data_IF_477198406254
#
_entry.id   IF_477198406254
#
_cell.length_a   1.000
_cell.length_b   1.000
_cell.length_c   1.000
_cell.angle_alpha   90.00
_cell.angle_beta   90.00
_cell.angle_gamma   90.00
#
_symmetry.space_group_name_H-M   'P 1'
#
loop_
_entity.id
_entity.type
_entity.pdbx_description
1 polymer ?
#
# COMPACT_ATOMS: atom_id res chain seq x y z
N UNK A 1 -12.09 5.26 -16.82
CA UNK A 1 -10.95 3.99 -16.21
C UNK A 1 -11.17 4.06 -15.25
N UNK A 2 -10.59 2.57 -14.87
CA UNK A 2 -10.99 1.98 -13.18
C UNK A 2 -9.23 2.70 -12.50
N UNK A 3 -9.41 2.59 -11.72
CA UNK A 3 -7.93 2.73 -11.26
C UNK A 3 -8.02 1.85 -9.72
N UNK A 4 -7.05 1.45 -9.42
CA UNK A 4 -6.85 0.64 -7.98
C UNK A 4 -6.92 1.36 -6.65
N UNK A 5 -7.33 1.51 -6.04
CA UNK A 5 -7.82 2.00 -4.26
C UNK A 5 -6.83 1.00 -3.55
N UNK A 6 -6.37 1.47 -2.46
CA UNK A 6 -5.51 0.49 -1.64
C UNK A 6 -5.59 1.10 -0.64
N UNK A 7 -5.28 0.47 0.63
CA UNK A 7 -5.16 0.62 1.92
C UNK A 7 -4.35 -0.68 2.71
N UNK A 8 -2.98 0.29 3.42
CA UNK A 8 -1.94 -0.57 3.89
C UNK A 8 -2.59 -0.52 5.28
N UNK A 9 -3.03 -1.61 5.63
CA UNK A 9 -3.85 -1.87 7.00
C UNK A 9 -2.47 -1.99 8.19
N UNK A 10 -2.17 -0.60 9.06
CA UNK A 10 -1.10 -0.94 9.88
C UNK A 10 -1.24 0.69 10.65
N UNK A 11 -0.92 0.36 11.98
CA UNK A 11 -0.84 1.96 12.94
C UNK A 11 0.17 2.91 12.81
N UNK A 12 -0.81 3.76 13.09
CA UNK A 12 0.34 4.89 13.39
C UNK A 12 1.84 5.27 14.15
N UNK A 13 2.25 3.75 14.93
CA UNK A 13 3.36 3.53 15.61
C UNK A 13 4.00 2.20 14.35
N UNK A 14 3.44 1.81 13.93
CA UNK A 14 4.40 0.46 12.94
C UNK A 14 4.97 1.28 11.70
N UNK A 15 5.01 2.48 11.58
CA UNK A 15 5.88 3.40 10.43
C UNK A 15 7.13 3.35 10.33
N UNK A 16 8.17 2.77 9.51
CA UNK A 16 8.91 3.42 8.90
C UNK A 16 9.95 3.98 10.34
N UNK A 17 9.23 5.23 9.77
CA UNK A 17 9.66 6.79 9.95
C UNK A 17 9.89 6.59 11.93
N UNK A 18 9.23 5.95 12.54
CA UNK A 18 9.47 5.56 14.21
C UNK A 18 10.18 4.03 14.23
N UNK A 19 10.68 3.40 13.53
CA UNK A 19 11.13 2.15 13.69
C UNK A 19 12.23 2.66 14.79
N UNK A 20 13.52 4.03 14.52
CA UNK A 20 14.33 3.61 15.79
C UNK A 20 14.42 4.62 16.87
N UNK A 21 12.97 4.45 16.96
CA UNK A 21 12.13 5.18 18.12
C UNK A 21 11.47 3.76 19.11
N UNK A 22 10.55 2.96 18.52
CA UNK A 22 9.77 2.10 18.29
C UNK A 22 10.05 0.64 17.68
N UNK A 23 10.35 -0.15 18.84
CA UNK A 23 10.43 -1.22 18.20
C UNK A 23 8.91 -2.59 18.25
N UNK A 24 9.34 -3.29 17.37
CA UNK A 24 8.25 -4.56 17.25
C UNK A 24 7.89 -5.68 18.60
N UNK A 25 8.50 -5.25 19.75
CA UNK A 25 8.23 -6.24 20.95
C UNK A 25 7.33 -5.44 21.71
N UNK A 26 7.39 -3.59 21.48
CA UNK A 26 6.87 -2.66 22.05
C UNK A 26 5.52 -2.08 21.95
N UNK A 27 4.99 -3.11 20.35
CA UNK A 27 3.60 -2.38 19.85
C UNK A 27 2.92 -2.88 20.52
N UNK A 28 2.87 -3.86 21.24
CA UNK A 28 1.29 -4.31 22.20
C UNK A 28 1.02 -3.03 23.14
N UNK A 29 2.18 -2.05 23.54
CA UNK A 29 2.42 -0.92 24.86
C UNK A 29 1.70 0.31 24.06
N UNK A 30 1.13 0.87 22.81
CA UNK A 30 0.28 1.49 22.42
C UNK A 30 -0.74 1.61 22.07
N UNK A 31 -1.47 1.85 22.16
CA UNK A 31 -3.46 2.36 21.97
C UNK A 31 -3.68 2.11 20.67
N UNK A 32 -4.08 1.15 19.83
CA UNK A 32 -4.55 0.64 18.97
C UNK A 32 -5.86 1.99 18.29
N UNK A 33 -5.09 2.56 17.30
CA UNK A 33 -5.93 2.99 16.49
C UNK A 33 -6.84 2.90 15.35
N UNK A 34 -5.99 1.83 14.16
CA UNK A 34 -6.24 1.12 13.17
C UNK A 34 -7.62 0.62 13.10
N UNK A 35 -8.11 -0.20 14.20
CA UNK A 35 -9.45 -0.71 14.42
C UNK A 35 -10.45 0.87 13.91
N UNK A 36 -10.57 1.80 15.24
CA UNK A 36 -11.43 2.61 14.51
C UNK A 36 -11.34 3.45 13.14
N UNK A 37 -10.06 3.92 13.14
CA UNK A 37 -9.57 3.86 11.57
C UNK A 37 -9.87 3.55 10.35
N UNK A 38 -9.59 2.42 10.11
CA UNK A 38 -10.11 1.48 9.44
C UNK A 38 -11.69 1.03 8.98
N UNK A 39 -12.28 1.11 10.45
CA UNK A 39 -14.11 1.36 10.26
C UNK A 39 -14.35 2.77 9.54
N UNK A 40 -13.78 3.89 9.92
CA UNK A 40 -14.29 5.09 9.05
C UNK A 40 -13.64 4.63 7.64
N UNK A 41 -13.11 4.69 7.06
CA UNK A 41 -12.48 4.42 6.21
C UNK A 41 -13.63 3.87 5.08
N UNK A 42 -14.09 2.49 5.61
CA UNK A 42 -15.13 1.52 5.08
C UNK A 42 -15.98 2.06 5.13
N UNK A 43 -16.45 2.73 5.84
CA UNK A 43 -17.78 3.90 5.75
C UNK A 43 -17.62 4.79 4.86
N UNK A 44 -16.38 5.60 4.62
CA UNK A 44 -16.01 6.40 3.73
C UNK A 44 -16.76 5.62 2.38
N UNK A 45 -16.07 4.84 2.44
CA UNK A 45 -15.56 4.17 0.68
C UNK A 45 -17.33 3.62 0.85
N UNK A 46 -18.14 3.00 1.76
CA UNK A 46 -19.52 2.74 1.41
C UNK A 46 -20.50 4.32 1.00
N UNK A 47 -20.02 4.91 1.05
CA UNK A 47 -20.19 6.19 1.06
C UNK A 47 -20.59 6.47 -0.62
N UNK A 48 -19.35 6.30 -1.17
CA UNK A 48 -18.74 6.49 -2.53
C UNK A 48 -19.27 5.14 -3.33
N UNK A 49 -19.60 3.85 -3.05
CA UNK A 49 -20.01 2.65 -3.62
C UNK A 49 -18.69 2.26 -4.39
N UNK A 50 -17.74 2.65 -2.95
CA UNK A 50 -16.25 1.87 -3.63
C UNK A 50 -15.63 0.84 -3.27
N UNK A 51 -15.30 -0.25 -4.15
CA UNK A 51 -14.08 -1.08 -3.52
C UNK A 51 -12.59 -0.88 -3.63
N UNK A 52 -12.20 -1.62 -2.46
CA UNK A 52 -10.50 -1.44 -2.64
C UNK A 52 -10.13 -2.21 -2.03
N UNK A 53 -8.35 -2.61 -2.05
CA UNK A 53 -7.78 -3.77 -1.72
C UNK A 53 -7.20 -2.95 -0.46
N UNK A 54 -7.26 -3.80 0.85
CA UNK A 54 -6.89 -3.76 1.77
C UNK A 54 -5.63 -4.81 1.78
N UNK A 55 -4.30 -3.90 1.94
CA UNK A 55 -3.01 -4.98 2.07
C UNK A 55 -2.90 -4.96 3.73
N UNK A 56 -3.38 -6.06 4.50
CA UNK A 56 -3.15 -6.21 6.23
C UNK A 56 -1.75 -6.48 6.46
N UNK A 57 -1.35 -6.04 7.44
CA UNK A 57 -0.13 -6.80 8.84
C UNK A 57 -0.61 -7.79 9.19
N UNK A 58 0.04 -8.86 9.06
CA UNK A 58 -0.22 -10.68 9.92
C UNK A 58 -0.51 -9.83 11.80
N UNK A 59 0.32 -9.19 12.19
CA UNK A 59 0.20 -8.48 13.22
C UNK A 59 -0.86 -8.05 13.84
N UNK A 60 -1.31 -7.33 12.70
CA UNK A 60 -3.23 -6.46 13.40
C UNK A 60 -3.95 -7.04 12.69
N UNK A 61 -4.28 -8.04 11.80
CA UNK A 61 -4.99 -9.57 11.32
C UNK A 61 -5.00 -10.47 12.63
N UNK A 62 -3.66 -11.13 13.54
CA UNK A 62 -4.21 -11.76 14.41
C UNK A 62 -4.51 -10.76 15.70
N UNK A 63 -4.81 -9.55 15.99
CA UNK A 63 -5.46 -9.09 16.79
C UNK A 63 -6.79 -8.62 16.67
N UNK A 64 -7.17 -8.25 15.57
CA UNK A 64 -8.44 -7.51 15.39
C UNK A 64 -8.85 -8.55 14.52
N UNK A 65 -8.93 -9.85 14.58
CA UNK A 65 -9.74 -10.56 13.76
C UNK A 65 -11.31 -10.41 12.84
N UNK A 66 -12.08 -9.22 13.78
CA UNK A 66 -13.15 -9.11 13.25
C UNK A 66 -13.32 -8.29 12.45
N UNK A 67 -12.24 -6.97 12.47
CA UNK A 67 -12.04 -6.10 11.20
C UNK A 67 -11.74 -6.41 10.00
N UNK A 68 -10.75 -7.94 9.71
CA UNK A 68 -10.47 -8.19 8.45
C UNK A 68 -11.40 -9.21 8.29
N UNK A 69 -12.20 -9.52 9.10
CA UNK A 69 -14.04 -9.67 8.38
C UNK A 69 -14.49 -8.90 8.09
N UNK A 70 -14.91 -8.33 8.79
CA UNK A 70 -15.78 -6.74 8.10
C UNK A 70 -14.97 -6.41 6.72
N UNK A 71 -14.28 -6.06 7.00
CA UNK A 71 -13.19 -5.67 5.40
C UNK A 71 -13.71 -6.77 4.39
N UNK A 72 -13.65 -7.68 4.38
CA UNK A 72 -14.24 -8.80 3.59
C UNK A 72 -15.42 -8.84 3.23
N UNK A 73 -16.38 -9.09 4.26
CA UNK A 73 -18.14 -8.94 4.56
C UNK A 73 -18.56 -7.68 3.58
N UNK A 74 -17.75 -7.11 3.42
CA UNK A 74 -18.15 -5.56 3.19
C UNK A 74 -17.85 -5.60 1.58
N UNK A 75 -17.01 -6.58 1.25
CA UNK A 75 -17.04 -7.14 -0.22
C UNK A 75 -15.55 -6.40 -0.82
N UNK A 76 -14.67 -6.02 0.20
CA UNK A 76 -13.63 -5.45 -0.30
C UNK A 76 -12.55 -6.79 -0.74
N UNK A 77 -11.16 -6.37 -1.40
CA UNK A 77 -10.08 -7.70 -1.29
C UNK A 77 -9.39 -8.00 -0.11
N UNK A 78 -9.12 -8.41 0.06
CA UNK A 78 -7.78 -8.90 1.13
C UNK A 78 -7.04 -8.98 0.32
N UNK A 79 -5.71 -8.89 0.73
CA UNK A 79 -4.12 -9.22 0.33
C UNK A 79 -3.20 -8.66 1.30
N UNK A 80 -1.76 -9.52 1.36
CA UNK A 80 -1.26 -9.22 2.21
C UNK A 80 -0.09 -8.16 2.52
N UNK A 81 0.67 -7.61 3.48
CA UNK A 81 1.31 -6.99 3.92
C UNK A 81 2.49 -6.75 4.82
N UNK A 82 2.46 -8.63 4.96
CA UNK A 82 3.83 -9.50 5.53
C UNK A 82 3.33 -9.22 7.33
N UNK A 83 4.21 -9.93 8.18
CA UNK A 83 3.08 -9.90 9.10
C UNK A 83 3.83 -9.06 9.90
N UNK A 84 5.20 -8.73 10.32
CA UNK A 84 5.82 -7.72 11.63
C UNK A 84 6.27 -6.43 10.58
N UNK A 85 5.93 -5.59 9.55
CA UNK A 85 6.34 -4.95 9.34
C UNK A 85 7.77 -4.31 8.45
N UNK A 86 8.63 -5.64 8.29
CA UNK A 86 9.58 -5.95 8.18
C UNK A 86 10.73 -5.60 7.05
N UNK A 87 11.44 -4.78 6.99
CA UNK A 87 11.89 -3.79 5.33
C UNK A 87 12.35 -5.14 4.97
N UNK A 88 12.52 -5.85 3.50
CA UNK A 88 12.54 -6.96 2.83
C UNK A 88 14.03 -7.02 2.86
N UNK A 89 14.92 -5.63 2.49
CA UNK A 89 15.85 -6.11 2.27
C UNK A 89 17.03 -5.98 3.47
N UNK A 90 16.54 -6.03 4.54
CA UNK A 90 17.20 -5.92 6.19
C UNK A 90 16.64 -7.86 6.36
N UNK A 91 16.01 -8.33 6.12
CA UNK A 91 15.71 -9.66 6.79
C UNK A 91 16.02 -10.94 6.04
N UNK A 92 16.23 -10.98 4.55
CA UNK A 92 16.71 -12.33 4.42
C UNK A 92 15.62 -13.25 3.42
N UNK A 93 16.14 -14.15 2.20
CA UNK A 93 15.00 -15.09 2.14
C UNK A 93 14.40 -15.74 2.82
N UNK A 94 14.89 -16.24 3.79
CA UNK A 94 14.19 -17.18 4.46
C UNK A 94 13.10 -16.46 5.84
N UNK A 95 13.50 -15.60 6.40
CA UNK A 95 12.88 -14.93 7.37
C UNK A 95 11.98 -14.56 6.36
N UNK A 96 11.85 -13.70 5.16
CA UNK A 96 10.90 -13.18 4.65
C UNK A 96 9.61 -14.19 4.23
N UNK A 97 10.14 -15.69 3.47
CA UNK A 97 9.07 -16.61 3.15
C UNK A 97 8.09 -17.28 4.67
N UNK A 98 9.17 -16.81 5.54
CA UNK A 98 8.51 -17.22 7.26
C UNK A 98 7.30 -16.38 7.49
N UNK A 99 7.87 -15.28 7.27
CA UNK A 99 6.75 -13.94 7.63
C UNK A 99 5.34 -13.92 6.51
N UNK A 100 5.58 -14.24 5.07
CA UNK A 100 4.56 -13.79 4.68
C UNK A 100 3.44 -15.08 4.41
N UNK A 101 4.19 -15.85 4.64
CA UNK A 101 3.38 -17.26 4.96
C UNK A 101 2.42 -17.55 6.06
N UNK A 102 3.31 -16.54 6.97
CA UNK A 102 2.29 -16.81 8.47
C UNK A 102 0.98 -15.77 8.10
N UNK A 103 1.19 -14.50 7.74
CA UNK A 103 0.47 -13.21 7.22
C UNK A 103 -0.29 -14.36 6.75
N UNK A 104 -0.12 -14.74 5.57
CA UNK A 104 -1.26 -15.61 4.24
C UNK A 104 -2.08 -16.23 4.68
N UNK A 105 -1.40 -17.27 5.69
CA UNK A 105 -2.26 -17.86 6.35
C UNK A 105 -3.34 -17.71 7.78
N UNK A 106 -3.12 -16.43 8.04
CA UNK A 106 -3.87 -15.65 9.00
C UNK A 106 -5.04 -15.04 8.66
N UNK A 107 -4.87 -14.69 7.24
CA UNK A 107 -5.88 -14.07 6.90
C UNK A 107 -6.35 -14.93 5.70
N UNK A 108 -6.01 -16.09 5.07
CA UNK A 108 -6.99 -16.70 4.70
C UNK A 108 -7.67 -17.72 5.73
N UNK A 109 -7.25 -17.91 6.43
CA UNK A 109 -8.26 -18.41 7.56
C UNK A 109 -9.34 -17.95 7.91
N UNK A 110 -9.16 -16.08 8.38
CA UNK A 110 -10.26 -15.90 8.83
C UNK A 110 -11.17 -14.87 7.54
N UNK A 111 -10.53 -15.22 6.35
CA UNK A 111 -11.55 -15.04 5.61
C UNK A 111 -11.95 -15.88 4.84
N UNK A 112 -11.61 -17.11 5.20
CA UNK A 112 -12.42 -18.27 3.92
C UNK A 112 -11.76 -18.37 2.69
N UNK A 113 -10.70 -16.77 1.98
CA UNK A 113 -10.92 -16.56 0.77
C UNK A 113 -9.41 -16.90 0.54
N UNK A 114 -8.83 -17.36 -0.98
CA UNK A 114 -7.44 -17.06 -1.31
C UNK A 114 -6.87 -15.88 -1.27
N UNK A 115 -5.37 -15.39 -0.63
CA UNK A 115 -5.02 -14.40 -1.10
C UNK A 115 -3.89 -14.29 -1.22
N UNK A 116 -3.96 -13.73 -3.08
CA UNK A 116 -3.60 -13.66 -4.01
C UNK A 116 -2.46 -12.32 -3.93
N UNK A 117 -2.55 -11.09 -3.44
CA UNK A 117 -2.21 -10.11 -3.96
C UNK A 117 -0.90 -9.95 -2.24
N UNK A 118 0.36 -9.17 -2.90
CA UNK A 118 0.99 -8.97 -1.61
C UNK A 118 2.03 -7.46 -1.92
N UNK A 119 2.08 -6.62 -1.06
CA UNK A 119 2.07 -5.59 -0.98
C UNK A 119 3.60 -4.96 0.13
N UNK A 120 5.17 -4.99 -0.26
CA UNK A 120 6.30 -4.91 0.97
C UNK A 120 6.22 -3.60 1.56
N UNK A 121 6.18 -4.25 2.60
CA UNK A 121 6.11 -2.90 3.88
C UNK A 121 7.42 -1.91 3.61
N UNK A 122 6.77 -0.63 3.39
CA UNK A 122 7.76 0.46 2.99
C UNK A 122 7.92 0.44 1.30
N UNK A 123 7.17 -0.68 0.74
CA UNK A 123 8.45 -0.83 -0.70
C UNK A 123 9.43 -1.12 -0.82
N UNK A 124 9.67 -1.93 0.53
CA UNK A 124 11.16 -2.77 0.49
C UNK A 124 11.98 -3.66 -0.52
N UNK A 125 10.71 -3.59 -1.58
CA UNK A 125 11.49 -4.52 -2.60
C UNK A 125 12.47 -3.55 -3.60
N UNK A 126 13.49 -3.54 -3.41
CA UNK A 126 14.50 -2.83 -4.32
C UNK A 126 15.18 -3.58 -5.10
N UNK A 127 16.08 -3.45 -5.49
CA UNK A 127 17.03 -3.91 -6.65
C UNK A 127 18.12 -4.84 -5.77
N UNK A 128 18.51 -4.51 -3.99
CA UNK A 128 19.07 -5.72 -3.42
C UNK A 128 18.38 -6.75 -3.43
N UNK A 129 17.15 -6.65 -3.22
CA UNK A 129 15.99 -7.76 -2.80
C UNK A 129 14.92 -8.10 -3.88
N UNK A 130 15.11 -8.09 -4.72
CA UNK A 130 14.07 -8.78 -6.34
C UNK A 130 14.07 -10.03 -5.87
N UNK A 131 14.84 -11.19 -5.28
CA UNK A 131 14.94 -12.23 -4.97
C UNK A 131 12.93 -12.64 -3.99
N UNK A 132 12.68 -11.62 -4.04
CA UNK A 132 11.41 -11.35 -3.30
C UNK A 132 10.55 -12.27 -4.14
N UNK A 133 10.53 -11.40 -4.94
CA UNK A 133 9.45 -11.70 -6.06
C UNK A 133 9.13 -13.33 -6.31
N UNK A 134 10.63 -14.05 -6.61
CA UNK A 134 10.67 -15.92 -6.73
C UNK A 134 9.58 -16.55 -5.21
N UNK A 135 9.88 -15.61 -4.48
CA UNK A 135 9.41 -16.16 -3.18
C UNK A 135 8.02 -15.94 -2.96
N UNK A 136 7.59 -14.37 -3.50
CA UNK A 136 6.09 -14.44 -3.61
C UNK A 136 5.17 -15.94 -4.78
N UNK A 137 6.04 -15.61 -5.57
CA UNK A 137 5.61 -17.13 -6.98
C UNK A 137 5.29 -18.41 -6.22
N UNK A 138 6.67 -18.58 -5.25
CA UNK A 138 6.22 -19.93 -4.57
C UNK A 138 5.93 -20.33 -3.67
N UNK A 139 5.46 -19.16 -2.76
CA UNK A 139 4.23 -19.39 -1.84
C UNK A 139 2.75 -18.31 -2.22
N UNK A 140 2.66 -18.74 -3.74
CA UNK A 140 1.48 -19.05 -4.54
C UNK A 140 0.16 -17.32 -4.53
N UNK A 141 1.44 -16.01 -4.23
CA UNK A 141 0.74 -14.75 -4.96
C UNK A 141 0.82 -14.96 -6.39
N UNK A 142 -0.17 -14.09 -6.21
CA UNK A 142 -0.68 -13.78 -8.11
C UNK A 142 -0.05 -11.65 -8.57
N UNK A 143 -0.24 -11.45 -7.59
CA UNK A 143 0.24 -10.34 -8.12
C UNK A 143 1.02 -9.37 -6.70
N UNK A 144 2.13 -8.40 -7.17
CA UNK A 144 2.61 -7.74 -6.09
C UNK A 144 2.15 -6.01 -6.63
N UNK A 145 2.94 -5.22 -5.55
CA UNK A 145 2.56 -3.98 -5.71
C UNK A 145 3.47 -3.34 -4.77
N UNK A 146 4.81 -3.78 -4.93
CA UNK A 146 5.98 -2.98 -4.25
C UNK A 146 6.75 -2.20 -4.88
N UNK A 147 6.85 -2.14 -6.22
CA UNK A 147 8.11 -1.40 -6.77
C UNK A 147 7.32 -0.17 -6.87
N UNK A 148 8.32 0.52 -6.58
CA UNK A 148 8.04 2.26 -6.91
C UNK A 148 9.49 2.50 -7.77
N UNK A 149 8.56 2.89 -8.86
CA UNK A 149 9.18 3.66 -10.03
C UNK A 149 10.29 5.00 -9.89
N UNK A 150 10.93 5.22 -8.49
CA UNK A 150 11.40 6.61 -8.35
C UNK A 150 12.50 6.36 -7.63
N UNK A 151 13.44 7.58 -7.60
CA UNK A 151 14.81 7.64 -6.49
C UNK A 151 14.25 7.76 -5.65
N UNK A 152 14.80 7.57 -4.37
CA UNK A 152 14.39 7.12 -2.74
C UNK A 152 15.54 6.97 -2.23
N UNK A 153 16.03 7.14 -1.03
CA UNK A 153 16.96 6.77 0.10
C UNK A 153 16.91 5.31 0.10
N UNK A 154 15.62 4.53 0.25
CA UNK A 154 15.21 4.05 1.34
C UNK A 154 14.26 2.88 0.49
N UNK A 155 14.07 3.18 -0.62
CA UNK A 155 12.95 2.47 -1.43
C UNK A 155 12.95 2.96 -2.22
N UNK A 156 12.46 2.05 -3.98
CA UNK A 156 12.42 2.29 -5.26
C UNK A 156 13.17 1.97 -5.88
N UNK A 157 12.67 1.57 -7.73
CA UNK A 157 13.57 1.41 -8.86
C UNK A 157 13.86 2.23 -9.65
N UNK A 158 14.41 3.02 -10.10
CA UNK A 158 14.12 4.47 -10.47
C UNK A 158 13.37 4.03 -11.94
N UNK A 159 14.15 3.00 -12.50
CA UNK A 159 14.50 2.63 -14.16
C UNK A 159 13.06 1.56 -14.19
N UNK A 160 12.41 1.54 -13.41
CA UNK A 160 11.18 -0.05 -13.00
C UNK A 160 9.93 0.23 -14.44
N UNK A 161 9.30 -0.36 -14.12
CA UNK A 161 8.01 0.34 -15.27
C UNK A 161 6.82 0.82 -14.65
N UNK A 162 6.24 1.41 -15.09
CA UNK A 162 5.35 2.75 -14.58
C UNK A 162 3.69 1.77 -14.35
N UNK A 163 3.85 0.57 -15.09
CA UNK A 163 2.53 0.30 -15.52
C UNK A 163 2.15 -1.02 -15.00
N UNK A 164 1.12 -1.74 -14.98
CA UNK A 164 0.91 -3.28 -14.36
C UNK A 164 1.50 -4.20 -15.77
N UNK A 165 2.54 -4.62 -15.69
CA UNK A 165 3.39 -5.95 -16.01
C UNK A 165 3.60 -6.99 -15.93
N UNK A 166 3.69 -8.30 -16.50
CA UNK A 166 4.56 -9.29 -16.29
C UNK A 166 6.15 -9.56 -16.17
N UNK A 167 6.02 -9.69 -14.47
CA UNK A 167 7.44 -10.21 -14.39
C UNK A 167 7.77 -11.78 -14.43
N UNK A 168 8.67 -12.03 -15.42
CA UNK A 168 9.19 -13.32 -14.94
C UNK A 168 9.81 -13.82 -14.21
N UNK A 169 9.72 -14.43 -13.09
CA UNK A 169 11.10 -14.60 -11.89
C UNK A 169 11.37 -16.15 -12.60
N UNK A 170 12.40 -16.77 -11.57
CA UNK A 170 12.87 -18.15 -11.91
C UNK A 170 12.06 -19.05 -11.15
N UNK A 171 10.89 -18.35 -10.55
CA UNK A 171 9.57 -19.52 -9.86
C UNK A 171 8.54 -19.34 -10.71
N UNK A 172 8.38 -18.73 -11.75
CA UNK A 172 6.88 -18.12 -12.64
C UNK A 172 6.67 -16.75 -12.77
N UNK A 173 5.29 -16.73 -13.68
CA UNK A 173 5.03 -15.30 -14.06
C UNK A 173 4.42 -14.89 -12.76
N UNK A 174 4.77 -13.70 -12.29
CA UNK A 174 4.05 -12.65 -11.08
C UNK A 174 3.56 -11.41 -11.85
N UNK A 175 2.59 -10.57 -11.78
CA UNK A 175 1.80 -9.32 -11.80
C UNK A 175 2.34 -8.37 -11.06
N UNK A 176 3.24 -7.54 -11.58
CA UNK A 176 3.45 -5.90 -10.92
C UNK A 176 2.67 -4.64 -11.07
N UNK A 177 1.80 -4.02 -9.81
CA UNK A 177 1.29 -2.98 -10.33
C UNK A 177 2.18 -1.55 -9.65
N UNK A 178 2.55 -1.48 -10.25
CA UNK A 178 3.72 -0.52 -9.07
C UNK A 178 3.25 1.09 -8.76
N UNK A 179 3.61 1.89 -8.36
CA UNK A 179 3.36 2.75 -7.06
C UNK A 179 3.13 4.10 -8.63
N UNK A 180 1.91 4.74 -8.35
CA UNK A 180 1.48 5.86 -9.51
C UNK A 180 2.81 6.70 -9.34
N UNK A 181 3.16 7.02 -10.67
CA UNK A 181 4.20 8.56 -10.89
C UNK A 181 3.95 9.11 -12.36
N UNK A 182 4.05 10.36 -11.87
CA UNK A 182 3.86 11.28 -12.68
C UNK A 182 5.13 11.98 -14.07
N UNK A 183 5.76 11.21 -15.18
CA UNK A 183 6.67 12.05 -15.86
C UNK A 183 6.60 13.36 -15.99
N UNK A 184 7.95 14.09 -15.80
CA UNK A 184 7.90 15.20 -15.68
C UNK A 184 9.28 15.79 -16.02
N UNK A 185 9.86 16.88 -16.64
CA UNK A 185 11.07 16.99 -17.47
C UNK A 185 11.44 18.22 -17.04
N UNK A 186 13.12 17.83 -15.90
CA UNK A 186 13.93 19.16 -15.58
C UNK A 186 15.13 18.90 -16.57
N UNK A 187 15.13 20.09 -17.19
CA UNK A 187 16.22 20.36 -18.12
C UNK A 187 16.38 18.89 -18.98
N UNK A 188 17.38 17.83 -19.02
CA UNK A 188 17.73 16.91 -19.66
C UNK A 188 17.14 15.61 -18.99
N UNK A 189 16.43 15.93 -17.98
CA UNK A 189 16.30 14.37 -17.27
C UNK A 189 15.13 14.34 -16.87
N UNK A 190 14.45 13.21 -17.48
CA UNK A 190 13.12 12.74 -16.66
C UNK A 190 13.05 12.26 -15.41
N UNK A 191 12.53 13.14 -14.78
CA UNK A 191 12.17 12.99 -13.54
C UNK A 191 10.72 11.88 -13.35
N UNK A 192 10.60 11.64 -12.17
CA UNK A 192 9.22 10.85 -11.77
C UNK A 192 8.31 11.44 -10.31
N UNK A 193 7.64 12.07 -10.76
CA UNK A 193 6.66 12.56 -9.08
C UNK A 193 5.72 11.68 -8.74
N UNK A 194 6.37 10.93 -7.42
CA UNK A 194 5.01 10.35 -6.92
C UNK A 194 3.94 11.20 -6.67
N UNK A 195 2.64 10.84 -6.93
CA UNK A 195 1.30 11.37 -6.83
C UNK A 195 0.12 10.99 -5.99
N UNK A 196 0.21 9.79 -5.87
CA UNK A 196 -0.75 8.53 -5.55
C UNK A 196 -0.88 8.51 -3.94
N UNK A 197 -0.35 8.35 -3.38
CA UNK A 197 -0.45 8.04 -1.61
C UNK A 197 0.66 8.47 -1.03
N UNK A 198 0.26 7.97 -0.08
CA UNK A 198 0.83 8.51 1.60
C UNK A 198 1.51 9.64 2.05
N UNK A 199 2.43 10.13 2.24
CA UNK A 199 3.10 11.53 2.34
C UNK A 199 2.80 12.13 1.41
N UNK A 200 2.37 11.71 0.00
CA UNK A 200 2.12 12.68 -0.99
C UNK A 200 1.13 12.96 -1.04
N UNK A 201 0.27 12.18 -0.86
CA UNK A 201 -1.55 12.28 -0.54
C UNK A 201 -1.58 13.47 0.28
N UNK A 202 -1.19 13.53 1.45
CA UNK A 202 -1.31 14.51 2.30
C UNK A 202 -0.47 15.81 1.81
N UNK A 203 0.76 15.99 1.35
CA UNK A 203 1.69 16.97 0.89
C UNK A 203 1.00 18.10 -0.67
N UNK A 204 0.37 17.05 -1.16
CA UNK A 204 -0.06 17.29 -2.95
C UNK A 204 -1.49 17.86 -2.70
N UNK A 205 -1.98 19.14 -3.40
CA UNK A 205 -3.61 19.26 -3.33
C UNK A 205 -4.34 18.15 -4.33
N UNK A 206 -5.50 18.07 -3.87
CA UNK A 206 -6.27 17.46 -4.46
C UNK A 206 -6.31 17.31 -5.54
N UNK A 207 -6.62 18.63 -6.06
CA UNK A 207 -6.88 19.23 -7.17
C UNK A 207 -5.50 18.11 -8.06
N UNK A 208 -3.80 18.58 -8.15
CA UNK A 208 -3.02 18.32 -8.87
C UNK A 208 -3.20 16.78 -8.54
N UNK A 209 -3.31 15.90 -7.66
CA UNK A 209 -3.17 14.23 -7.73
C UNK A 209 -4.49 13.57 -8.80
N UNK A 210 -5.71 14.25 -8.72
CA UNK A 210 -6.69 14.40 -9.54
C UNK A 210 -6.33 14.06 -11.26
N UNK A 211 -5.56 15.40 -11.04
CA UNK A 211 -5.14 15.84 -12.60
C UNK A 211 -4.24 14.87 -12.82
N UNK A 212 -3.52 14.68 -12.39
CA UNK A 212 -2.29 13.35 -12.31
C UNK A 212 -3.15 12.08 -12.99
N UNK A 213 -3.58 12.07 -12.26
CA UNK A 213 -4.22 10.69 -12.36
C UNK A 213 -5.60 10.91 -13.73
N UNK A 214 -6.26 11.67 -14.10
CA UNK A 214 -7.38 11.86 -15.05
C UNK A 214 -6.17 11.89 -16.03
N UNK A 215 -4.70 12.69 -16.24
CA UNK A 215 -3.93 12.68 -17.42
C UNK A 215 -3.31 11.17 -17.34
N UNK A 216 -3.13 10.36 -16.76
CA UNK A 216 -2.39 9.00 -17.04
C UNK A 216 -3.24 8.21 -17.35
N UNK A 217 -4.64 8.24 -17.35
CA UNK A 217 -6.20 7.43 -17.76
C UNK A 217 -6.13 8.16 -19.51
N UNK A 218 -5.97 8.90 -19.64
CA UNK A 218 -6.83 9.78 -20.72
C UNK A 218 -5.36 10.27 -21.66
N UNK A 219 -4.35 9.71 -21.28
CA UNK A 219 -3.16 10.38 -22.30
C UNK A 219 -2.30 8.63 -22.50
N UNK A 220 -2.07 8.12 -21.20
CA UNK A 220 -1.16 7.08 -21.56
C UNK A 220 -1.96 5.45 -21.39
N UNK A 221 -3.67 5.79 -21.13
CA UNK A 221 -4.24 4.87 -21.00
C UNK A 221 -4.15 3.99 -20.48
N UNK A 222 -3.44 4.23 -19.38
CA UNK A 222 -3.00 3.11 -18.27
C UNK A 222 -4.08 3.65 -16.66
N UNK A 223 -4.36 2.51 -16.05
CA UNK A 223 -4.42 2.91 -14.67
C UNK A 223 -3.52 2.99 -13.59
N UNK A 224 -3.60 3.80 -12.74
CA UNK A 224 -3.27 4.56 -11.51
C UNK A 224 -3.39 3.80 -10.35
N UNK A 225 -3.12 3.14 -9.01
CA UNK A 225 -2.71 3.41 -7.94
C UNK A 225 -3.03 4.36 -6.99
N UNK A 226 -4.06 4.61 -6.20
CA UNK A 226 -3.93 5.01 -5.22
C UNK A 226 -4.10 4.41 -3.75
N UNK A 227 -2.82 4.86 -3.26
CA UNK A 227 -2.69 4.20 -1.61
C UNK A 227 -2.83 5.35 -0.65
N UNK A 228 -3.29 4.96 0.62
CA UNK A 228 -2.99 5.47 2.04
C UNK A 228 -2.97 4.52 3.20
N UNK A 229 -3.31 5.20 4.44
CA UNK A 229 -2.69 4.23 5.74
C UNK A 229 -3.98 4.67 6.20
N UNK A 230 -4.65 4.20 7.35
CA UNK A 230 -5.75 4.37 8.43
C UNK A 230 -5.26 5.31 9.24
N UNK A 231 -4.27 5.36 9.66
CA UNK A 231 -3.58 6.67 10.55
C UNK A 231 -3.25 7.82 9.90
N UNK A 232 -3.77 8.21 8.47
CA UNK A 232 -3.33 9.26 7.90
C UNK A 232 -4.57 10.04 8.06
N UNK A 233 -5.92 9.33 8.14
CA UNK A 233 -6.89 10.01 8.32
C UNK A 233 -7.15 10.67 10.18
N UNK A 234 -6.49 10.29 10.66
CA UNK A 234 -6.69 10.46 12.34
C UNK A 234 -5.78 11.35 12.76
N UNK A 235 -6.19 12.79 13.08
CA UNK A 235 -5.04 14.35 13.43
C UNK A 235 -5.11 13.59 14.96
N UNK A 236 -5.96 13.02 16.01
CA UNK A 236 -5.46 12.81 17.02
C UNK A 236 -5.08 11.56 17.49
N UNK A 237 -4.08 11.05 16.52
CA UNK A 237 -3.19 9.80 16.86
C UNK A 237 -2.39 10.38 17.86
N UNK A 238 -1.48 9.38 18.99
CA UNK A 238 -1.08 9.91 20.08
C UNK A 238 0.34 10.20 19.29
N UNK A 239 1.46 11.21 19.63
CA UNK A 239 2.27 12.08 19.03
C UNK A 239 3.37 11.09 19.87
N UNK A 240 4.40 10.07 18.68
CA UNK A 240 5.71 9.57 19.26
C UNK A 240 7.46 10.60 19.23
N UNK A 241 7.86 10.65 19.96
CA UNK A 241 8.87 11.38 20.33
C UNK A 241 10.10 10.38 19.01
N UNK A 242 10.37 11.36 17.92
CA UNK A 242 10.99 11.10 16.81
C UNK A 242 11.84 12.38 16.52
N UNK A 243 12.37 12.46 15.32
CA UNK A 243 13.72 13.22 14.87
C UNK A 243 12.34 14.47 14.43
N UNK A 244 12.41 15.94 14.29
CA UNK A 244 11.96 16.68 13.49
C UNK A 244 11.34 16.49 11.89
N UNK A 245 12.07 15.88 11.04
CA UNK A 245 12.20 15.30 9.77
C UNK A 245 10.97 14.72 9.76
N UNK A 246 10.89 13.13 10.74
CA UNK A 246 10.20 12.53 10.74
C UNK A 246 8.68 12.82 11.31
N UNK A 247 8.97 13.64 12.43
CA UNK A 247 7.09 14.03 12.72
C UNK A 247 6.63 14.88 11.49
N UNK A 248 7.39 15.85 11.20
CA UNK A 248 7.21 16.75 9.83
C UNK A 248 6.13 15.83 9.15
N UNK A 249 6.88 14.87 8.25
CA UNK A 249 6.55 13.35 7.54
C UNK A 249 5.34 12.93 7.91
N UNK A 250 5.28 12.80 9.02
CA UNK A 250 4.19 12.01 9.49
C UNK A 250 3.02 12.63 9.44
N UNK A 251 2.88 13.64 10.66
CA UNK A 251 1.63 14.50 11.06
C UNK A 251 1.10 15.91 10.43
N UNK A 252 1.77 15.92 9.12
CA UNK A 252 1.50 16.70 7.79
C UNK A 252 -0.05 16.54 7.44
N UNK A 253 -0.65 17.70 7.53
CA UNK A 253 -1.71 17.66 7.17
C UNK A 253 -3.15 16.39 7.10
N UNK A 254 -3.25 15.71 8.31
CA UNK A 254 -3.71 14.78 8.74
C UNK A 254 -4.97 15.36 9.04
N UNK A 255 -5.40 16.24 9.11
CA UNK A 255 -6.97 16.72 9.65
C UNK A 255 -7.14 17.18 7.85
N UNK A 256 -6.57 17.58 6.54
CA UNK A 256 -7.28 17.41 5.54
C UNK A 256 -7.30 16.20 4.53
N UNK A 257 -6.63 14.71 5.16
CA UNK A 257 -7.05 14.09 4.43
C UNK A 257 -8.10 13.72 3.51
N UNK A 258 -9.29 13.45 4.54
CA UNK A 258 -10.06 12.59 4.23
C UNK A 258 -10.76 13.63 3.40
N UNK A 259 -11.52 14.94 4.08
CA UNK A 259 -11.97 15.61 2.55
C UNK A 259 -10.79 16.21 1.35
N UNK A 260 -9.82 15.27 0.71
CA UNK A 260 -9.13 15.49 -0.17
C UNK A 260 -9.22 14.36 -0.60
N UNK A 261 -9.46 12.67 0.19
CA UNK A 261 -10.57 11.35 -0.41
C UNK A 261 -11.65 11.58 -0.94
N UNK A 262 -12.56 12.52 -0.01
CA UNK A 262 -13.59 12.75 -0.70
C UNK A 262 -13.83 13.54 -1.71
N UNK A 263 -12.84 14.64 -2.46
CA UNK A 263 -12.85 15.23 -3.22
C UNK A 263 -12.60 14.22 -4.53
N UNK A 264 -11.41 13.54 -4.24
CA UNK A 264 -10.53 12.47 -4.98
C UNK A 264 -12.35 11.24 -5.42
N UNK A 265 -12.45 10.93 -4.91
CA UNK A 265 -13.25 10.13 -4.49
C UNK A 265 -14.43 10.49 -5.33
N UNK A 266 -14.88 11.37 -5.60
CA UNK A 266 -16.33 12.51 -6.20
C UNK A 266 -16.15 12.45 -7.74
N UNK A 267 -14.81 12.03 -8.61
CA UNK A 267 -14.31 12.76 -9.88
C UNK A 267 -13.72 11.44 -10.28
N UNK A 268 -13.24 10.56 -9.79
CA UNK A 268 -12.63 9.62 -10.31
C UNK A 268 -13.06 7.99 -9.68
N UNK A 269 -12.86 6.93 -10.62
CA UNK A 269 -13.35 5.68 -10.30
C UNK A 269 -12.52 4.61 -9.94
N UNK A 270 -12.59 4.12 -9.18
CA UNK A 270 -11.71 3.52 -8.22
C UNK A 270 -12.42 1.69 -7.97
N UNK A 271 -11.80 0.90 -7.87
CA UNK A 271 -11.73 -0.47 -7.67
C UNK A 271 -10.70 -1.51 -7.00
N UNK A 272 -11.08 -2.95 -6.62
CA UNK A 272 -9.91 -3.58 -6.42
C UNK A 272 -8.63 -3.62 -7.19
N UNK A 273 -7.60 -3.54 -6.18
CA UNK A 273 -6.65 -4.40 -6.98
C UNK A 273 -6.84 -5.44 -8.09
N UNK A 274 -7.21 -6.42 -7.48
CA UNK A 274 -7.50 -7.74 -8.68
C UNK A 274 -8.60 -7.68 -9.72
N UNK A 275 -9.37 -6.28 -8.95
CA UNK A 275 -10.47 -5.79 -9.95
C UNK A 275 -9.79 -5.06 -11.76
N UNK A 276 -9.26 -4.30 -11.19
CA UNK A 276 -8.51 -3.90 -12.10
C UNK A 276 -7.36 -4.76 -12.85
N UNK A 277 -6.70 -5.28 -12.42
CA UNK A 277 -5.67 -6.24 -12.85
C UNK A 277 -6.10 -7.71 -13.64
N UNK A 278 -7.57 -8.11 -13.38
CA UNK A 278 -8.19 -8.72 -14.33
C UNK A 278 -8.40 -9.39 -15.76
N UNK A 279 -7.75 -8.58 -16.19
CA UNK A 279 -7.23 -8.89 -17.66
C UNK A 279 -5.36 -9.26 -17.53
N UNK A 280 -4.74 -9.45 -16.51
CA UNK A 280 -3.03 -9.26 -16.48
C UNK A 280 -3.12 -11.08 -15.50
N UNK A 281 -4.25 -11.07 -15.10
CA UNK A 281 -4.48 -12.06 -13.70
C UNK A 281 -4.50 -13.80 -14.55
N UNK A 282 -5.50 -13.56 -15.55
CA UNK A 282 -6.43 -14.21 -15.80
C UNK A 282 -6.77 -13.66 -17.39
N UNK A 283 -5.33 -14.13 -17.75
CA UNK A 283 -5.28 -13.57 -19.66
C UNK A 283 -5.93 -14.69 -20.30
#
# INVERSE_FOLDING_TARGET
MLNALTIDVEDYFQVNAFAKHVQQDQWDSFPLRVDDNTRRILDLLDSFTIKATFFILGWVAERLPELVKEIHCRGHEIACHGYGHELIYQIGPERFRTDIRRAKSLLEDQCGVRVCGYRAPSYSITKQSLWALDILVEEGFTYDSSIFPVLHDTYGIPDAERFPHTIRTGAGPLVEFPLTTLPFQLGWKEMRLPIAGGGYLRLLPAELIRWGIARINQQERQPAVLYFHPWEIDPDQPRIKSSMKSRFRHYLNLEKTEGKLRKIFSELRFDTMAGVLGAYINP
#
